data_IF_943727224414
#
_entry.id   IF_943727224414
#
_cell.length_a   1.000
_cell.length_b   1.000
_cell.length_c   1.000
_cell.angle_alpha   90.00
_cell.angle_beta   90.00
_cell.angle_gamma   90.00
#
_symmetry.space_group_name_H-M   'P 1'
#
loop_
_entity.id
_entity.type
_entity.pdbx_description
1 polymer ?
#
# COMPACT_ATOMS: atom_id res chain seq x y z
N UNK A 1 37.46 23.59 18.85
CA UNK A 1 36.82 22.48 18.04
C UNK A 1 35.57 22.67 18.98
N UNK A 2 34.78 23.69 18.67
CA UNK A 2 34.01 24.41 17.97
C UNK A 2 32.45 23.68 17.23
N UNK A 3 31.95 24.50 17.81
CA UNK A 3 29.98 24.39 18.01
C UNK A 3 29.91 23.75 17.02
N UNK A 4 30.17 24.28 15.95
CA UNK A 4 29.87 23.51 14.87
C UNK A 4 29.14 21.94 14.73
N UNK A 5 29.92 21.35 15.23
CA UNK A 5 30.13 19.66 15.22
C UNK A 5 28.78 19.57 16.34
N UNK A 6 28.20 20.52 17.27
CA UNK A 6 27.24 20.15 18.36
C UNK A 6 25.58 20.16 17.24
N UNK A 7 26.04 21.19 16.01
CA UNK A 7 24.93 21.28 15.44
C UNK A 7 24.80 20.72 14.39
N UNK A 8 26.07 20.09 13.88
CA UNK A 8 26.02 18.68 13.30
C UNK A 8 25.23 17.55 13.47
N UNK A 9 25.13 17.36 14.57
CA UNK A 9 24.80 15.93 15.25
C UNK A 9 23.47 16.53 16.15
N UNK A 10 23.27 17.72 15.68
CA UNK A 10 21.33 17.81 15.91
C UNK A 10 20.58 17.78 14.85
N UNK A 11 21.36 18.42 13.55
CA UNK A 11 20.39 17.95 12.44
C UNK A 11 20.64 16.89 12.25
N UNK A 12 21.59 15.84 12.38
CA UNK A 12 21.60 14.07 11.87
C UNK A 12 20.74 13.46 12.92
N UNK A 13 20.58 13.92 14.24
CA UNK A 13 19.39 13.52 15.58
C UNK A 13 18.02 13.66 14.83
N UNK A 14 17.95 14.68 13.78
CA UNK A 14 16.22 15.15 13.64
C UNK A 14 16.26 14.37 12.19
N UNK A 15 17.16 14.03 11.34
CA UNK A 15 16.76 13.51 10.24
C UNK A 15 16.79 11.91 10.56
N UNK A 16 17.20 11.26 11.47
CA UNK A 16 17.43 9.64 11.72
C UNK A 16 15.94 9.52 13.02
N UNK A 17 15.10 10.76 13.46
CA UNK A 17 14.00 10.65 13.77
C UNK A 17 13.06 10.79 12.81
N UNK A 18 13.14 11.36 12.09
CA UNK A 18 11.93 11.50 11.00
C UNK A 18 12.03 10.53 9.94
N UNK A 19 13.62 9.67 10.06
CA UNK A 19 13.45 7.73 9.16
C UNK A 19 12.47 7.03 9.68
N UNK A 20 13.04 7.03 11.22
CA UNK A 20 12.49 6.04 12.16
C UNK A 20 11.05 6.96 12.44
N UNK A 21 9.99 7.76 12.07
CA UNK A 21 8.75 8.11 12.11
C UNK A 21 8.16 7.61 11.07
N UNK A 22 8.84 7.19 9.55
CA UNK A 22 8.27 6.89 8.48
C UNK A 22 8.41 5.23 8.45
N UNK A 23 9.43 4.57 9.19
CA UNK A 23 9.25 3.29 9.52
C UNK A 23 8.42 2.93 10.26
N UNK A 24 7.95 3.36 11.46
CA UNK A 24 7.22 3.14 12.50
C UNK A 24 6.00 3.55 12.24
N UNK A 25 5.43 4.39 10.94
CA UNK A 25 4.05 4.75 10.48
C UNK A 25 3.87 3.47 9.22
N UNK A 26 4.92 2.05 9.42
CA UNK A 26 4.73 1.27 8.18
C UNK A 26 4.48 -0.57 8.65
N UNK A 27 5.35 -0.04 9.99
CA UNK A 27 5.34 -0.98 11.15
C UNK A 27 3.86 -1.56 11.57
N UNK A 28 3.19 -0.41 11.90
CA UNK A 28 1.66 -0.55 12.22
C UNK A 28 1.15 -1.02 11.09
N UNK A 29 1.89 -1.37 10.05
CA UNK A 29 1.11 -2.14 8.96
C UNK A 29 1.77 -3.11 8.87
N UNK A 30 2.37 -3.80 9.29
CA UNK A 30 3.29 -5.05 9.28
C UNK A 30 3.28 -5.96 10.21
N UNK A 31 2.66 -5.62 11.45
CA UNK A 31 1.95 -6.82 12.60
C UNK A 31 0.66 -6.97 11.70
N UNK A 32 0.75 -7.67 11.08
CA UNK A 32 0.00 -8.40 10.32
C UNK A 32 0.63 -10.10 9.92
N UNK A 33 0.59 -10.83 11.08
CA UNK A 33 1.27 -12.33 11.65
C UNK A 33 1.42 -12.89 10.31
N UNK A 34 2.27 -13.95 10.15
CA UNK A 34 1.32 -15.00 9.04
C UNK A 34 0.98 -16.07 10.01
N UNK A 35 -0.48 -15.72 10.35
CA UNK A 35 -1.19 -17.03 10.96
C UNK A 35 -2.59 -17.38 10.64
N UNK A 36 -2.18 -18.89 9.83
CA UNK A 36 -3.64 -19.38 9.43
C UNK A 36 -4.91 -19.02 10.44
N UNK A 37 -5.76 -19.31 9.84
CA UNK A 37 -6.88 -19.96 9.97
C UNK A 37 -8.19 -19.07 10.61
N UNK A 38 -8.70 -18.23 9.68
CA UNK A 38 -10.36 -18.44 10.38
C UNK A 38 -11.00 -17.30 8.58
N UNK A 39 -12.03 -17.96 8.26
CA UNK A 39 -12.89 -16.93 7.55
C UNK A 39 -13.48 -15.43 8.93
N UNK A 40 -12.54 -14.90 9.12
CA UNK A 40 -13.33 -13.85 9.40
C UNK A 40 -14.14 -12.96 8.08
N UNK A 41 -15.47 -12.83 7.92
CA UNK A 41 -15.84 -11.89 7.15
C UNK A 41 -15.66 -10.43 7.09
N UNK A 42 -14.09 -10.07 7.23
CA UNK A 42 -13.83 -8.92 6.84
C UNK A 42 -14.41 -8.39 5.55
N UNK A 43 -15.12 -7.50 6.24
CA UNK A 43 -16.04 -6.46 4.83
C UNK A 43 -14.22 -6.59 3.97
N UNK A 44 -14.56 -6.98 2.93
CA UNK A 44 -13.47 -6.66 2.06
C UNK A 44 -13.81 -5.65 1.51
N UNK A 45 -12.27 -4.36 1.42
CA UNK A 45 -12.71 -3.20 1.39
C UNK A 45 -12.47 -3.24 0.01
N UNK A 46 -13.26 -2.50 -1.20
CA UNK A 46 -12.87 -2.98 -2.73
C UNK A 46 -11.57 -2.58 -3.29
N UNK A 47 -10.57 -2.21 -2.45
CA UNK A 47 -9.45 -2.31 -2.92
C UNK A 47 -8.70 -4.03 -2.42
N UNK A 48 -9.48 -4.45 -1.28
CA UNK A 48 -8.57 -5.88 -1.00
C UNK A 48 -9.45 -6.86 -2.35
N UNK A 49 -10.30 -6.38 -2.42
CA UNK A 49 -11.07 -7.49 -3.84
C UNK A 49 -10.50 -7.39 -4.59
N UNK A 50 -10.33 -6.30 -5.53
CA UNK A 50 -9.44 -5.83 -6.65
C UNK A 50 -7.85 -6.84 -6.93
N UNK A 51 -7.23 -6.18 -5.60
CA UNK A 51 -5.86 -6.70 -4.84
C UNK A 51 -5.78 -8.31 -5.20
N UNK A 52 -6.83 -9.27 -4.83
CA UNK A 52 -7.05 -10.61 -4.98
C UNK A 52 -7.07 -11.15 -6.53
N UNK A 53 -7.09 -10.30 -7.27
CA UNK A 53 -7.47 -10.60 -8.77
C UNK A 53 -6.40 -9.88 -9.66
N UNK A 54 -4.97 -9.33 -9.36
CA UNK A 54 -4.15 -9.04 -9.81
C UNK A 54 -3.42 -9.64 -9.65
N UNK A 55 -2.49 -10.02 -10.97
CA UNK A 55 -1.37 -10.39 -11.28
C UNK A 55 0.42 -10.19 -10.72
N UNK A 56 1.12 -10.31 -11.35
CA UNK A 56 2.64 -9.84 -10.15
C UNK A 56 2.92 -8.25 -10.37
N UNK A 57 2.91 -7.88 -11.65
CA UNK A 57 2.84 -6.60 -12.03
C UNK A 57 1.53 -5.23 -11.88
N UNK A 58 0.20 -6.15 -11.26
CA UNK A 58 -0.81 -5.48 -11.24
C UNK A 58 -1.13 -4.40 -10.22
N UNK A 59 -0.23 -5.37 -9.02
CA UNK A 59 -0.43 -4.75 -8.10
C UNK A 59 0.37 -3.41 -7.89
N UNK A 60 1.55 -3.22 -8.69
CA UNK A 60 2.73 -2.34 -8.51
C UNK A 60 2.05 -0.98 -9.40
N UNK A 61 1.43 -1.71 -10.77
CA UNK A 61 1.06 -0.80 -11.20
C UNK A 61 -0.55 -0.10 -10.59
N UNK A 62 -1.28 -0.24 -9.56
CA UNK A 62 -2.37 0.12 -9.08
C UNK A 62 -1.69 0.81 -7.88
N UNK A 63 -0.70 0.80 -7.05
CA UNK A 63 0.11 1.44 -6.07
C UNK A 63 0.53 2.83 -6.97
N UNK A 64 1.02 2.23 -8.44
CA UNK A 64 1.76 4.00 -9.47
C UNK A 64 0.16 4.72 -9.28
N UNK A 65 -0.61 4.13 -9.79
CA UNK A 65 -1.87 5.07 -10.05
C UNK A 65 -2.61 5.33 -9.22
N UNK A 66 -2.30 4.80 -7.60
CA UNK A 66 -3.19 5.36 -6.69
C UNK A 66 -2.37 6.21 -6.49
N UNK A 67 -0.81 6.73 -6.54
CA UNK A 67 0.07 7.56 -5.75
C UNK A 67 0.27 9.09 -6.61
N UNK A 68 -0.23 8.62 -8.07
CA UNK A 68 -0.05 9.88 -9.13
C UNK A 68 -1.77 10.04 -9.47
N UNK A 69 -2.60 9.56 -9.45
CA UNK A 69 -4.05 9.56 -10.08
C UNK A 69 -4.92 9.36 -8.95
N UNK A 70 -5.00 9.80 -7.48
CA UNK A 70 -5.84 9.31 -6.19
C UNK A 70 -7.17 9.30 -6.59
N UNK A 71 -7.63 9.81 -7.48
CA UNK A 71 -9.24 10.11 -7.26
C UNK A 71 -9.53 9.48 -8.47
N UNK A 72 -9.11 9.27 -9.75
CA UNK A 72 -9.42 8.57 -10.53
C UNK A 72 -8.94 7.35 -10.61
N UNK A 73 -7.87 6.81 -9.24
CA UNK A 73 -7.69 5.11 -9.46
C UNK A 73 -8.65 4.96 -8.14
N UNK A 74 -9.46 5.78 -7.42
CA UNK A 74 -10.50 5.50 -6.66
C UNK A 74 -11.65 4.71 -7.53
N UNK A 75 -12.07 5.85 -8.38
CA UNK A 75 -13.20 5.37 -9.53
C UNK A 75 -12.56 4.04 -10.43
N UNK A 76 -12.07 3.65 -10.46
CA UNK A 76 -11.31 2.77 -11.39
C UNK A 76 -11.45 1.04 -10.21
N UNK A 77 -11.20 1.86 -9.26
CA UNK A 77 -10.78 0.37 -7.93
C UNK A 77 -12.46 0.20 -7.33
N UNK A 78 -13.32 0.71 -7.86
CA UNK A 78 -14.80 0.59 -7.56
C UNK A 78 -15.71 -0.34 -8.67
N UNK A 79 -14.83 0.72 -9.90
CA UNK A 79 -15.38 -0.35 -10.63
C UNK A 79 -14.86 -1.49 -11.15
N UNK A 80 -14.16 -2.08 -11.20
CA UNK A 80 -13.03 -3.07 -10.72
C UNK A 80 -13.56 -4.14 -9.84
N UNK A 81 -13.99 -3.62 -8.94
CA UNK A 81 -14.55 -4.34 -7.66
C UNK A 81 -15.94 -4.51 -7.90
N UNK A 82 -16.51 -4.00 -8.54
CA UNK A 82 -18.20 -4.05 -9.09
C UNK A 82 -18.12 -5.24 -10.25
N UNK A 83 -17.28 -5.04 -11.42
CA UNK A 83 -17.25 -6.11 -12.01
C UNK A 83 -16.70 -8.04 -11.83
N UNK A 84 -15.46 -7.38 -10.98
CA UNK A 84 -15.14 -8.69 -10.28
C UNK A 84 -16.15 -9.40 -9.35
N UNK A 85 -17.60 -8.64 -8.74
CA UNK A 85 -18.18 -9.01 -7.85
C UNK A 85 -19.54 -9.82 -8.71
N UNK A 86 -19.70 -9.03 -10.09
CA UNK A 86 -20.37 -9.43 -10.96
C UNK A 86 -19.93 -11.05 -11.76
N UNK A 87 -19.10 -11.12 -11.93
CA UNK A 87 -18.00 -11.84 -12.25
C UNK A 87 -17.53 -11.63 -14.02
N UNK A 88 -17.94 -10.68 -14.06
CA UNK A 88 -17.56 -10.65 -15.40
C UNK A 88 -16.09 -10.30 -15.60
N UNK A 89 -15.30 -9.76 -14.23
CA UNK A 89 -13.47 -10.17 -14.81
C UNK A 89 -13.55 -11.60 -13.70
N UNK A 90 -13.26 -12.30 -14.15
CA UNK A 90 -13.15 -13.78 -13.36
C UNK A 90 -11.27 -14.02 -13.70
N UNK A 91 -10.54 -13.53 -14.64
CA UNK A 91 -9.09 -13.63 -14.87
C UNK A 91 -8.27 -12.92 -13.89
N UNK A 92 -7.17 -13.19 -14.27
CA UNK A 92 -6.16 -12.26 -13.31
C UNK A 92 -5.27 -11.18 -13.93
N UNK A 93 -5.24 -10.21 -13.56
CA UNK A 93 -5.21 -8.56 -14.28
C UNK A 93 -3.49 -8.48 -14.18
N UNK A 94 -2.62 -8.90 -15.00
CA UNK A 94 -1.17 -8.65 -14.77
C UNK A 94 -0.20 -7.50 -15.10
N UNK A 95 -1.10 -6.20 -15.17
CA UNK A 95 -0.86 -4.94 -15.47
C UNK A 95 -0.32 -4.48 -16.39
N UNK A 96 -0.03 -5.46 -18.24
CA UNK A 96 0.71 -5.47 -18.57
C UNK A 96 0.60 -6.18 -19.96
N UNK A 97 -1.10 -6.21 -20.36
CA UNK A 97 -1.45 -6.68 -21.18
C UNK A 97 -2.47 -6.01 -22.00
#
# INVERSE_FOLDING_TARGET
MSEDDSELQRLQAKRLAEMQKNISSRETMASVEPTSESPKEKILSPRDLVVKQLGFRGLEVLTNAESQFPNEAKVVIEKLCELIKTGEISEILDGGK
#
